data_IF_817541678074
#
_entry.id   IF_817541678074
#
_cell.length_a   1.000
_cell.length_b   1.000
_cell.length_c   1.000
_cell.angle_alpha   90.00
_cell.angle_beta   90.00
_cell.angle_gamma   90.00
#
_symmetry.space_group_name_H-M   'P 1'
#
loop_
_entity.id
_entity.type
_entity.pdbx_description
1 polymer ?
#
# COMPACT_ATOMS: atom_id res chain seq x y z
N UNK A 1 17.80 8.87 15.17
CA UNK A 1 18.62 8.45 14.15
C UNK A 1 17.49 8.36 13.31
N UNK A 2 17.07 9.39 11.87
CA UNK A 2 16.36 9.27 10.82
C UNK A 2 17.13 8.68 9.75
N UNK A 3 16.44 7.38 9.52
CA UNK A 3 16.97 6.88 8.11
C UNK A 3 16.17 7.05 6.90
N UNK A 4 16.93 7.49 5.65
CA UNK A 4 16.62 7.76 4.66
C UNK A 4 16.71 7.41 3.36
N UNK A 5 16.13 6.53 2.21
CA UNK A 5 16.64 6.75 0.94
C UNK A 5 17.26 5.33 0.97
N UNK A 6 17.09 4.85 2.20
CA UNK A 6 17.94 3.34 1.80
C UNK A 6 16.59 2.15 1.23
N UNK A 7 17.68 1.37 0.24
CA UNK A 7 16.57 0.17 -0.91
C UNK A 7 16.30 -0.99 0.05
N UNK A 8 15.57 -1.29 0.00
CA UNK A 8 14.63 -2.25 0.67
C UNK A 8 15.41 -3.66 -0.27
N UNK A 9 15.93 -4.72 0.43
CA UNK A 9 15.52 -5.27 1.57
C UNK A 9 16.56 -4.60 2.95
N UNK A 10 17.69 -4.24 2.39
CA UNK A 10 18.36 -3.88 3.47
C UNK A 10 18.12 -2.60 4.42
N UNK A 11 17.19 -1.59 3.83
CA UNK A 11 16.10 -0.79 4.94
C UNK A 11 15.78 -1.44 6.14
N UNK A 12 15.51 -2.69 5.77
CA UNK A 12 14.50 -3.80 7.07
C UNK A 12 16.00 -4.03 7.90
N UNK A 13 17.03 -4.33 7.84
CA UNK A 13 18.54 -4.90 8.00
C UNK A 13 18.63 -4.24 9.28
N UNK A 14 18.58 -2.89 8.38
CA UNK A 14 19.56 -1.81 9.26
C UNK A 14 18.99 -1.23 10.14
N UNK A 15 17.99 -0.88 9.65
CA UNK A 15 16.80 -0.34 10.83
C UNK A 15 16.63 -1.29 12.35
N UNK A 16 16.70 -2.70 12.07
CA UNK A 16 16.66 -3.48 13.25
C UNK A 16 17.96 -3.68 13.74
N UNK A 17 19.02 -3.49 13.06
CA UNK A 17 20.28 -3.88 13.79
C UNK A 17 20.32 -2.16 14.63
N UNK A 18 20.01 -1.15 14.47
CA UNK A 18 20.28 0.11 14.58
C UNK A 18 19.51 -0.05 16.14
N UNK A 19 17.97 -0.82 15.96
CA UNK A 19 17.43 -0.41 17.03
C UNK A 19 18.06 -1.66 18.09
N UNK A 20 18.61 -2.08 17.76
CA UNK A 20 19.07 -3.36 19.12
C UNK A 20 20.12 -3.01 19.30
N UNK A 21 21.05 -2.17 18.52
CA UNK A 21 22.46 -1.55 19.16
C UNK A 21 22.37 -0.14 19.91
N UNK A 22 20.95 0.69 19.71
CA UNK A 22 21.77 1.89 20.50
C UNK A 22 20.44 1.76 21.31
N UNK A 23 20.50 3.12 22.02
CA UNK A 23 19.59 3.38 23.34
C UNK A 23 19.05 4.32 22.54
N UNK A 24 19.00 4.90 21.63
CA UNK A 24 18.17 6.30 20.80
C UNK A 24 17.24 5.75 20.27
N UNK A 25 16.46 6.30 19.74
CA UNK A 25 15.28 6.23 18.78
C UNK A 25 16.04 6.33 17.39
N UNK A 26 15.40 5.29 16.66
CA UNK A 26 15.80 4.85 15.46
C UNK A 26 15.05 4.92 14.30
N UNK A 27 14.26 5.81 13.18
CA UNK A 27 13.49 5.76 12.93
C UNK A 27 13.84 5.99 10.82
N UNK A 28 12.87 5.25 10.15
CA UNK A 28 13.00 5.18 8.90
C UNK A 28 12.08 5.63 8.00
N UNK A 29 11.84 7.07 7.59
CA UNK A 29 11.14 7.69 6.73
C UNK A 29 10.41 7.26 5.70
N UNK A 30 10.90 6.44 4.66
CA UNK A 30 10.47 5.90 3.66
C UNK A 30 9.34 5.13 4.10
N UNK A 31 9.72 4.32 5.29
CA UNK A 31 8.87 3.19 5.82
C UNK A 31 7.85 3.85 7.00
N UNK A 32 7.59 4.41 8.08
CA UNK A 32 7.12 4.72 8.72
C UNK A 32 6.31 6.40 8.60
N UNK A 33 7.41 7.38 8.28
CA UNK A 33 6.62 8.28 7.96
C UNK A 33 5.22 8.40 6.70
N UNK A 34 5.84 7.71 5.68
CA UNK A 34 4.91 7.03 5.14
C UNK A 34 3.71 6.71 5.54
N UNK A 35 3.81 5.53 6.58
CA UNK A 35 2.55 4.77 6.82
C UNK A 35 2.04 5.85 7.44
N UNK A 36 2.57 6.53 8.48
CA UNK A 36 2.06 7.59 9.45
C UNK A 36 0.99 8.64 8.92
N UNK A 37 1.37 9.47 7.63
CA UNK A 37 0.67 10.24 6.85
C UNK A 37 -0.77 9.19 6.43
N UNK A 38 0.24 8.74 5.25
CA UNK A 38 -0.79 7.96 4.99
C UNK A 38 -2.48 7.33 5.58
N UNK A 39 -1.56 6.57 6.56
CA UNK A 39 -3.13 6.02 7.95
C UNK A 39 -3.58 7.12 8.28
N UNK A 40 -3.34 8.23 8.66
CA UNK A 40 -4.13 10.02 8.74
C UNK A 40 -4.91 10.16 7.61
N UNK A 41 -4.37 10.11 6.72
CA UNK A 41 -5.16 10.29 5.62
C UNK A 41 -6.60 9.24 5.30
N UNK A 42 -6.39 8.31 5.89
CA UNK A 42 -7.39 7.41 5.44
C UNK A 42 -8.42 7.54 6.52
N UNK A 43 -7.91 7.48 7.72
CA UNK A 43 -8.88 7.93 8.99
C UNK A 43 -10.11 8.93 8.48
N UNK A 44 -9.15 10.07 7.63
CA UNK A 44 -10.38 11.13 7.47
C UNK A 44 -11.14 11.10 6.45
N UNK A 45 -10.63 10.31 5.08
CA UNK A 45 -11.02 9.68 3.54
C UNK A 45 -12.30 8.63 4.52
N UNK A 46 -12.15 7.90 5.32
CA UNK A 46 -13.16 6.70 5.93
C UNK A 46 -14.35 7.67 6.56
N UNK A 47 -13.99 9.03 7.51
CA UNK A 47 -15.21 9.63 7.77
C UNK A 47 -16.14 10.47 6.62
N UNK A 48 -15.04 11.23 5.97
CA UNK A 48 -15.56 12.11 4.74
C UNK A 48 -16.75 11.05 3.56
N UNK A 49 -16.41 9.62 3.83
CA UNK A 49 -16.68 8.78 2.72
C UNK A 49 -18.15 7.66 3.60
N UNK A 50 -17.78 7.55 4.70
CA UNK A 50 -18.80 6.85 5.49
C UNK A 50 -18.36 5.67 5.44
N UNK A 51 -17.15 5.13 5.40
CA UNK A 51 -16.71 3.61 5.21
C UNK A 51 -15.72 3.48 6.65
N UNK A 52 -16.53 2.54 7.25
CA UNK A 52 -15.74 1.21 8.24
C UNK A 52 -14.50 0.76 8.05
N UNK A 53 -13.57 1.24 9.00
CA UNK A 53 -11.98 0.58 8.45
C UNK A 53 -11.94 -1.31 8.52
N UNK A 54 -12.84 -1.64 9.44
CA UNK A 54 -12.85 -3.01 9.21
C UNK A 54 -13.53 -3.83 7.71
N UNK A 55 -14.47 -3.18 7.46
CA UNK A 55 -14.99 -3.59 6.34
C UNK A 55 -14.50 -3.31 4.77
N UNK A 56 -13.50 -2.12 4.68
CA UNK A 56 -12.92 -1.98 3.61
C UNK A 56 -12.22 -2.51 2.70
N UNK A 57 -11.68 -2.58 1.59
CA UNK A 57 -10.97 -3.39 0.64
C UNK A 57 -9.84 -2.41 0.15
N UNK A 58 -9.02 -2.97 0.37
CA UNK A 58 -7.74 -2.09 0.00
C UNK A 58 -6.83 -3.36 -1.03
N UNK A 59 -6.33 -2.09 -2.10
CA UNK A 59 -5.42 -2.77 -3.21
C UNK A 59 -3.95 -1.83 -3.12
N UNK A 60 -3.27 -2.44 -2.66
CA UNK A 60 -1.35 -1.79 -2.29
C UNK A 60 -1.15 -2.02 -3.79
N UNK A 61 -0.82 -1.01 -4.51
CA UNK A 61 -0.06 -1.52 -6.03
C UNK A 61 1.43 -0.64 -5.52
N UNK A 62 2.22 -1.89 -5.15
CA UNK A 62 3.88 -1.25 -4.79
C UNK A 62 4.29 -2.24 -3.62
N UNK A 63 5.20 -3.61 -3.49
CA UNK A 63 5.88 -4.09 -2.46
C UNK A 63 6.55 -3.97 -1.70
N UNK A 64 7.34 -2.07 -2.09
CA UNK A 64 8.63 -1.75 -1.28
C UNK A 64 8.29 -1.71 0.28
N UNK A 65 9.75 -1.14 0.61
CA UNK A 65 9.56 -0.84 2.55
C UNK A 65 8.02 0.21 2.54
N UNK A 66 8.17 1.20 1.80
CA UNK A 66 6.80 2.33 2.25
C UNK A 66 5.42 1.37 1.77
N UNK A 67 5.28 0.46 1.22
CA UNK A 67 4.09 -0.25 1.15
C UNK A 67 3.96 -2.00 2.33
N UNK A 68 4.95 -1.92 2.37
CA UNK A 68 5.21 -3.17 3.59
C UNK A 68 4.54 -2.30 5.07
N UNK A 69 5.03 -0.97 5.32
CA UNK A 69 4.82 -0.37 6.40
C UNK A 69 3.55 0.13 6.45
N UNK A 70 3.23 0.55 5.42
CA UNK A 70 1.39 1.19 5.22
C UNK A 70 0.51 0.20 5.65
N UNK A 71 0.70 -1.18 4.65
CA UNK A 71 -0.31 -1.92 5.09
C UNK A 71 0.02 -2.82 6.40
N UNK A 72 0.93 -2.19 6.93
CA UNK A 72 1.18 -3.13 8.46
C UNK A 72 0.18 -2.50 9.61
N UNK A 73 0.87 -1.17 9.07
CA UNK A 73 -0.42 0.12 9.48
C UNK A 73 -1.70 0.07 9.58
N UNK A 74 -2.04 -0.23 8.89
CA UNK A 74 -3.71 -0.15 8.31
C UNK A 74 -4.07 -1.20 9.04
N UNK A 75 -3.60 -2.44 9.32
CA UNK A 75 -3.64 -4.18 9.70
C UNK A 75 -3.91 -3.40 11.24
N UNK A 76 -3.11 -3.22 12.05
CA UNK A 76 -2.69 -2.90 13.42
C UNK A 76 -3.77 -1.57 13.54
N UNK A 77 -4.49 -1.14 12.42
CA UNK A 77 -5.62 -0.11 12.74
C UNK A 77 -6.96 -0.98 12.37
N UNK A 78 -7.02 -1.93 12.46
CA UNK A 78 -8.31 -2.54 12.19
C UNK A 78 -8.50 -3.12 10.80
N UNK A 79 -7.97 -3.43 9.49
CA UNK A 79 -8.14 -3.35 8.53
C UNK A 79 -7.93 -4.98 8.63
N UNK A 80 -8.70 -5.64 8.21
CA UNK A 80 -8.46 -7.07 8.42
C UNK A 80 -7.68 -7.76 6.94
N UNK A 81 -7.37 -9.13 7.46
CA UNK A 81 -5.52 -9.36 6.54
C UNK A 81 -6.02 -9.80 5.09
N UNK A 82 -7.09 -10.40 5.14
CA UNK A 82 -7.89 -10.52 3.93
C UNK A 82 -8.64 -9.41 2.77
N UNK A 83 -8.85 -8.55 3.29
CA UNK A 83 -9.15 -7.30 2.71
C UNK A 83 -8.33 -6.41 2.08
N UNK A 84 -6.66 -6.92 2.27
CA UNK A 84 -5.35 -5.87 1.64
C UNK A 84 -5.66 -6.78 0.60
N UNK A 85 -4.79 -6.52 -0.83
CA UNK A 85 -4.31 -7.16 -2.00
C UNK A 85 -2.99 -6.11 -2.28
N UNK A 86 -2.00 -6.91 -1.65
CA UNK A 86 -0.48 -6.62 -2.38
C UNK A 86 -0.48 -6.80 -3.73
N UNK A 87 0.30 -5.60 -4.95
CA UNK A 87 0.30 -6.03 -6.29
C UNK A 87 1.79 -5.33 -6.15
N UNK A 88 2.38 -6.25 -7.15
CA UNK A 88 3.99 -5.52 -7.47
C UNK A 88 4.12 -5.61 -8.75
N UNK A 89 5.33 -5.32 -9.77
CA UNK A 89 5.27 -5.44 -11.12
C UNK A 89 5.28 -6.69 -11.62
N UNK A 90 5.34 -8.03 -10.99
CA UNK A 90 4.82 -8.86 -11.37
C UNK A 90 3.32 -9.49 -11.42
N UNK A 91 2.01 -8.57 -10.56
CA UNK A 91 0.82 -8.86 -10.35
C UNK A 91 0.61 -8.84 -8.86
N UNK A 92 -0.18 -9.79 -8.49
CA UNK A 92 -0.48 -9.57 -7.00
C UNK A 92 0.19 -10.33 -6.24
N UNK A 93 -0.01 -10.39 -5.32
CA UNK A 93 0.99 -11.28 -4.16
C UNK A 93 0.27 -11.97 -3.61
N UNK A 94 -0.11 -13.52 -4.08
CA UNK A 94 -0.80 -14.73 -3.82
C UNK A 94 -0.20 -16.03 -3.28
N UNK A 95 -0.70 -16.35 -1.96
CA UNK A 95 -0.15 -17.24 -1.44
C UNK A 95 -0.17 -18.38 -2.84
N UNK A 96 1.44 -18.98 -2.65
CA UNK A 96 2.11 -20.07 -3.73
C UNK A 96 2.31 -19.68 -4.89
N UNK A 97 2.60 -18.08 -5.10
CA UNK A 97 3.52 -17.43 -5.92
C UNK A 97 5.13 -17.51 -5.76
N UNK A 98 5.29 -17.77 -7.26
CA UNK A 98 6.70 -18.45 -7.52
C UNK A 98 7.35 -17.22 -7.38
N UNK A 99 8.80 -17.11 -6.62
CA UNK A 99 9.65 -15.97 -6.62
C UNK A 99 9.27 -15.18 -5.69
N UNK A 100 8.70 -15.21 -4.39
CA UNK A 100 8.58 -14.21 -3.03
C UNK A 100 9.79 -14.51 -2.64
N UNK A 101 10.07 -13.40 -2.13
CA UNK A 101 11.31 -13.48 -0.80
C UNK A 101 10.56 -13.07 -0.10
N UNK A 102 11.36 -13.30 1.38
CA UNK A 102 10.71 -13.70 2.65
C UNK A 102 9.83 -12.37 3.05
N UNK A 103 10.25 -11.16 2.93
CA UNK A 103 9.33 -10.09 3.58
C UNK A 103 7.96 -9.74 2.57
N UNK A 104 7.98 -10.43 1.15
CA UNK A 104 6.85 -10.36 0.31
C UNK A 104 5.68 -11.26 0.63
N UNK A 105 6.34 -12.56 1.17
CA UNK A 105 5.63 -13.62 1.61
C UNK A 105 4.88 -13.59 2.54
N UNK A 106 5.09 -12.50 3.53
CA UNK A 106 4.35 -12.34 4.81
C UNK A 106 2.46 -12.13 4.15
N UNK A 107 2.72 -10.90 3.00
CA UNK A 107 1.83 -10.43 2.68
C UNK A 107 0.64 -10.85 1.42
N UNK A 108 1.37 -12.31 1.00
CA UNK A 108 0.57 -13.64 0.23
C UNK A 108 -0.83 -13.41 0.75
N UNK A 109 -2.17 -13.47 0.36
CA UNK A 109 -3.09 -13.77 0.69
C UNK A 109 -3.79 -14.51 -0.41
N UNK A 110 -5.01 -15.21 0.06
CA UNK A 110 -5.71 -16.74 -0.80
C UNK A 110 -6.34 -15.78 -1.30
N UNK A 111 -6.08 -15.63 -3.07
CA UNK A 111 -6.84 -14.59 -3.88
C UNK A 111 -6.71 -15.49 -5.32
N UNK A 112 -8.23 -15.33 -6.37
CA UNK A 112 -8.04 -15.81 -7.65
C UNK A 112 -6.94 -14.36 -8.69
N UNK A 113 -7.13 -13.25 -8.06
CA UNK A 113 -7.08 -12.11 -9.04
C UNK A 113 -4.97 -12.73 -9.36
N UNK A 114 -4.75 -12.01 -10.05
CA UNK A 114 -3.32 -12.11 -10.66
C UNK A 114 -2.66 -10.69 -11.23
N UNK A 115 -4.03 -9.99 -11.58
CA UNK A 115 -3.39 -8.28 -12.33
C UNK A 115 -3.82 -7.03 -11.09
N UNK A 116 -3.27 -6.19 -11.53
CA UNK A 116 -4.04 -4.69 -10.64
C UNK A 116 -5.69 -4.80 -11.30
N UNK A 117 -5.64 -4.86 -12.72
CA UNK A 117 -6.87 -4.64 -12.97
C UNK A 117 -8.29 -5.69 -12.42
N UNK A 118 -7.86 -7.43 -11.95
CA UNK A 118 -8.45 -7.93 -11.39
C UNK A 118 -8.76 -7.02 -10.11
N UNK A 119 -7.40 -7.14 -9.47
CA UNK A 119 -7.85 -6.72 -7.67
C UNK A 119 -8.88 -5.63 -7.92
N UNK A 120 -8.36 -4.43 -8.61
CA UNK A 120 -9.15 -3.21 -8.13
C UNK A 120 -10.87 -3.56 -8.08
N UNK A 121 -11.09 -4.06 -8.86
CA UNK A 121 -12.54 -4.38 -8.83
C UNK A 121 -13.20 -4.29 -7.54
N UNK A 122 -13.84 -3.48 -7.13
CA UNK A 122 -15.25 -3.37 -6.07
C UNK A 122 -14.24 -3.18 -4.76
N UNK A 123 -12.78 -2.44 -5.14
CA UNK A 123 -12.04 -2.37 -3.83
C UNK A 123 -12.17 -0.59 -3.43
N UNK A 124 -12.26 -0.43 -2.02
CA UNK A 124 -12.85 0.59 -1.75
C UNK A 124 -11.43 1.52 -1.28
N UNK A 125 -10.26 1.13 -1.30
CA UNK A 125 -8.96 2.39 -1.58
C UNK A 125 -7.85 1.65 -2.29
N UNK A 126 -7.50 2.42 -3.25
CA UNK A 126 -6.45 2.17 -4.12
C UNK A 126 -4.94 3.19 -2.84
N UNK A 127 -4.05 2.61 -3.19
CA UNK A 127 -2.95 3.26 -2.26
C UNK A 127 -1.59 2.82 -3.20
N UNK A 128 -1.08 3.81 -3.98
CA UNK A 128 -0.17 3.79 -5.27
C UNK A 128 1.04 4.31 -4.80
N UNK A 129 1.69 3.28 -4.48
CA UNK A 129 3.67 3.72 -4.15
C UNK A 129 4.09 2.54 -5.48
N UNK A 130 4.20 2.93 -6.43
CA UNK A 130 4.91 2.15 -7.44
C UNK A 130 5.43 3.11 -8.76
N UNK A 131 4.35 3.08 -9.46
CA UNK A 131 4.63 4.16 -10.96
C UNK A 131 3.90 4.76 -11.74
N UNK A 132 4.22 6.29 -12.38
CA UNK A 132 3.23 6.91 -13.04
C UNK A 132 2.48 6.35 -14.06
N UNK A 133 0.85 6.79 -13.89
CA UNK A 133 0.16 6.54 -15.08
C UNK A 133 -0.49 4.81 -14.74
N UNK A 134 -0.43 4.09 -14.26
CA UNK A 134 -0.64 2.94 -13.79
C UNK A 134 -2.02 2.50 -13.50
N UNK A 135 -2.52 3.28 -12.62
CA UNK A 135 -3.80 3.53 -12.22
C UNK A 135 -4.99 4.16 -13.34
N UNK A 136 -5.39 3.34 -14.19
CA UNK A 136 -6.53 3.47 -15.61
C UNK A 136 -8.07 4.16 -15.34
N UNK A 137 -8.39 5.00 -15.75
CA UNK A 137 -9.74 5.42 -15.47
C UNK A 137 -10.93 4.31 -15.67
N UNK A 138 -10.81 3.35 -16.14
CA UNK A 138 -11.18 2.14 -16.50
C UNK A 138 -11.35 1.51 -15.45
N UNK A 139 -10.08 1.19 -14.34
CA UNK A 139 -9.73 0.69 -13.33
C UNK A 139 -10.81 1.76 -12.33
N UNK A 140 -10.79 2.63 -12.24
CA UNK A 140 -11.70 4.07 -11.31
C UNK A 140 -12.70 3.34 -11.02
N UNK A 141 -13.34 3.44 -12.66
CA UNK A 141 -14.62 3.40 -12.49
C UNK A 141 -15.38 1.65 -11.75
N UNK A 142 -14.46 1.14 -12.20
CA UNK A 142 -14.53 -0.54 -11.71
C UNK A 142 -14.53 -0.56 -10.35
N UNK A 143 -13.96 0.60 -9.37
CA UNK A 143 -14.22 0.88 -7.78
C UNK A 143 -15.10 0.52 -7.24
N UNK A 144 -15.19 0.68 -5.77
CA UNK A 144 -16.65 0.71 -4.96
C UNK A 144 -17.33 2.12 -5.35
N UNK A 145 -18.24 2.61 -4.56
CA UNK A 145 -18.97 3.61 -4.90
C UNK A 145 -18.31 4.44 -3.46
N UNK A 146 -17.78 5.54 -4.03
CA UNK A 146 -16.74 7.03 -3.33
C UNK A 146 -15.83 6.04 -2.86
N UNK A 147 -14.68 6.10 -3.87
CA UNK A 147 -13.46 4.97 -3.60
C UNK A 147 -12.58 6.13 -3.04
N UNK A 148 -11.86 5.99 -2.46
CA UNK A 148 -10.39 6.52 -1.74
C UNK A 148 -9.66 6.38 -2.67
N UNK A 149 -8.55 7.15 -3.40
CA UNK A 149 -7.39 6.94 -4.08
C UNK A 149 -6.30 8.07 -3.70
N UNK A 150 -5.05 7.08 -3.20
CA UNK A 150 -3.89 7.88 -2.71
C UNK A 150 -2.87 7.63 -3.83
N UNK A 151 -2.68 8.18 -4.83
CA UNK A 151 -1.79 7.99 -6.15
C UNK A 151 -0.37 8.74 -5.57
N UNK A 152 0.49 7.91 -5.29
CA UNK A 152 1.63 8.80 -3.79
C UNK A 152 2.86 8.33 -4.84
N UNK A 153 3.10 8.53 -6.24
CA UNK A 153 4.22 7.83 -7.12
C UNK A 153 4.61 9.22 -7.15
N UNK A 154 6.11 9.39 -7.09
CA UNK A 154 7.03 10.53 -7.30
C UNK A 154 7.78 10.42 -8.41
N UNK A 155 7.79 11.59 -9.66
CA UNK A 155 7.84 12.90 -9.18
C UNK A 155 5.69 12.87 -10.20
N UNK A 156 5.26 11.78 -10.57
CA UNK A 156 4.03 12.08 -11.77
C UNK A 156 3.24 10.66 -10.63
N UNK A 157 2.25 10.86 -10.39
CA UNK A 157 1.13 9.94 -10.04
C UNK A 157 0.95 8.58 -10.68
N UNK A 158 0.24 7.48 -10.03
CA UNK A 158 -0.58 6.72 -10.83
C UNK A 158 -1.41 7.22 -11.25
N UNK A 159 -2.34 8.17 -11.38
CA UNK A 159 -3.22 9.04 -11.89
C UNK A 159 -3.97 10.06 -11.73
N UNK A 160 -3.80 11.24 -12.31
CA UNK A 160 -3.83 12.60 -12.10
C UNK A 160 -5.55 12.47 -11.05
N UNK A 161 -5.57 13.52 -10.35
CA UNK A 161 -7.08 14.41 -9.87
C UNK A 161 -7.77 14.49 -10.96
N UNK A 162 -7.58 15.62 -12.03
CA UNK A 162 -8.28 15.66 -13.20
C UNK A 162 -8.80 14.31 -14.03
N UNK A 163 -8.07 13.60 -13.83
CA UNK A 163 -7.99 12.04 -15.10
C UNK A 163 -9.32 11.11 -14.01
N UNK A 164 -9.48 11.66 -12.62
CA UNK A 164 -10.25 10.48 -11.64
C UNK A 164 -11.34 11.46 -11.57
N UNK A 165 -11.35 12.65 -12.17
CA UNK A 165 -12.98 13.65 -12.30
C UNK A 165 -13.40 13.61 -13.46
N UNK A 166 -13.13 12.68 -14.30
CA UNK A 166 -13.68 12.84 -15.47
C UNK A 166 -14.68 11.55 -15.53
N UNK A 167 -14.23 10.50 -14.99
CA UNK A 167 -15.11 9.31 -14.17
C UNK A 167 -16.25 8.93 -13.32
#
# INVERSE_FOLDING_TARGET
INLEDIAAPDCFIIEEKLKEKLDIPVFHDDQHGTAIITLAALINALDISKKLIKDIKIVVNGAGASAMACTNLFKNSGVKNENIIMVDRKGVIYRGRDNLNQWKSAYAIETKHRTLEEAIKGADVFLGLSAKGILTKKMVKSMSKNPIIFACANPDPEITPEEVNEV
#
